data_IF_006804184693
#
_entry.id   IF_006804184693
#
_cell.length_a   1.000
_cell.length_b   1.000
_cell.length_c   1.000
_cell.angle_alpha   90.00
_cell.angle_beta   90.00
_cell.angle_gamma   90.00
#
_symmetry.space_group_name_H-M   'P 1'
#
loop_
_entity.id
_entity.type
_entity.pdbx_description
1 polymer ?
#
# COMPACT_ATOMS: atom_id res chain seq x y z
N UNK A 1 34.13 -5.09 -42.06
CA UNK A 1 34.46 -6.02 -40.93
C UNK A 1 34.22 -5.04 -39.42
N UNK A 2 32.86 -4.73 -39.55
CA UNK A 2 31.87 -5.70 -38.84
C UNK A 2 32.10 -5.42 -37.13
N UNK A 3 30.48 -4.80 -37.14
CA UNK A 3 30.33 -3.60 -35.52
C UNK A 3 30.57 -4.56 -34.16
N UNK A 4 30.46 -3.88 -33.23
CA UNK A 4 29.16 -4.36 -32.36
C UNK A 4 29.06 -3.14 -31.56
N UNK A 5 27.42 -2.79 -31.98
CA UNK A 5 26.91 -1.64 -30.99
C UNK A 5 26.99 -2.45 -29.52
N UNK A 6 27.26 -1.22 -28.52
CA UNK A 6 26.52 -1.94 -27.32
C UNK A 6 25.82 -2.06 -27.10
N UNK A 7 24.63 -3.01 -27.08
CA UNK A 7 23.49 -3.06 -26.68
C UNK A 7 23.35 -2.83 -25.36
N UNK A 8 22.80 -1.98 -24.74
CA UNK A 8 22.35 -2.03 -23.73
C UNK A 8 21.05 -3.40 -23.55
N UNK A 9 21.61 -4.61 -22.68
CA UNK A 9 20.45 -5.82 -22.59
C UNK A 9 19.76 -5.41 -21.92
N UNK A 10 18.46 -5.45 -21.83
CA UNK A 10 17.26 -6.07 -21.85
C UNK A 10 16.76 -5.85 -20.41
N UNK A 11 15.67 -4.83 -20.30
CA UNK A 11 14.56 -5.23 -19.32
C UNK A 11 14.74 -6.47 -18.75
N UNK A 12 14.75 -6.72 -17.67
CA UNK A 12 14.26 -7.62 -16.76
C UNK A 12 12.89 -6.57 -16.62
N UNK A 13 11.85 -7.56 -16.38
CA UNK A 13 10.80 -7.22 -16.02
C UNK A 13 10.93 -6.86 -14.26
N UNK A 14 11.13 -5.56 -13.98
CA UNK A 14 11.13 -4.96 -12.80
C UNK A 14 10.02 -6.08 -11.97
N UNK A 15 10.47 -6.66 -11.10
CA UNK A 15 9.09 -7.65 -10.31
C UNK A 15 8.50 -6.70 -9.56
N UNK A 16 7.32 -6.96 -9.60
CA UNK A 16 6.29 -5.69 -8.79
C UNK A 16 6.62 -5.92 -7.32
N UNK A 17 6.42 -4.71 -6.66
CA UNK A 17 6.35 -4.76 -5.39
C UNK A 17 5.04 -5.55 -5.01
N UNK A 18 5.37 -6.28 -3.60
CA UNK A 18 3.73 -6.93 -3.64
C UNK A 18 3.48 -6.25 -2.52
N UNK A 19 1.27 -5.94 -2.25
CA UNK A 19 1.02 -5.36 -1.51
C UNK A 19 0.36 -6.38 -0.42
N UNK A 20 0.64 -6.13 1.07
CA UNK A 20 -0.25 -6.72 1.96
C UNK A 20 -0.84 -6.08 2.49
N UNK A 21 -1.71 -6.26 3.21
CA UNK A 21 -2.63 -5.52 4.28
C UNK A 21 -1.66 -4.89 5.60
N UNK A 22 -0.64 -5.10 5.73
CA UNK A 22 0.15 -4.58 6.70
C UNK A 22 1.14 -4.19 6.46
N UNK A 23 2.25 -4.59 4.98
CA UNK A 23 3.35 -4.30 4.19
C UNK A 23 3.46 -4.23 2.95
N UNK A 24 4.61 -4.00 2.65
CA UNK A 24 4.96 -3.65 1.37
C UNK A 24 6.48 -5.18 1.49
N UNK A 25 6.49 -5.55 0.08
CA UNK A 25 7.97 -6.61 -0.21
C UNK A 25 8.00 -6.49 -1.43
N UNK A 26 9.32 -5.51 -1.52
CA UNK A 26 10.08 -5.57 -3.06
C UNK A 26 10.33 -7.19 -3.42
N UNK A 27 10.46 -8.14 -3.14
CA UNK A 27 11.03 -9.46 -3.80
C UNK A 27 10.50 -10.70 -2.31
N UNK A 28 10.44 -11.71 -3.42
CA UNK A 28 9.90 -12.66 -1.75
C UNK A 28 11.22 -13.38 -1.05
N UNK A 29 11.35 -13.15 0.31
CA UNK A 29 12.07 -12.53 1.18
C UNK A 29 13.14 -11.68 1.95
N UNK A 30 12.93 -10.38 0.72
CA UNK A 30 13.09 -8.99 1.51
C UNK A 30 12.59 -8.59 2.38
N UNK A 31 13.07 -7.67 3.16
CA UNK A 31 13.32 -6.85 4.08
C UNK A 31 11.47 -6.34 3.70
N UNK A 32 10.95 -6.10 5.06
CA UNK A 32 9.29 -5.24 4.79
C UNK A 32 9.57 -3.74 5.11
N UNK A 33 8.58 -3.62 4.08
CA UNK A 33 8.16 -2.13 4.52
C UNK A 33 6.70 -2.02 5.20
N UNK A 34 6.59 -1.50 6.64
CA UNK A 34 5.22 -1.54 6.87
C UNK A 34 4.27 -0.84 6.41
N UNK A 35 3.17 -0.67 6.56
CA UNK A 35 2.08 0.19 6.31
C UNK A 35 1.62 0.53 7.42
N UNK A 36 1.22 1.74 7.60
CA UNK A 36 0.21 1.74 8.87
C UNK A 36 -1.23 1.61 8.43
N UNK A 37 -1.89 2.32 7.32
CA UNK A 37 -2.90 2.18 7.13
C UNK A 37 -3.53 2.06 5.46
N UNK A 38 -4.90 2.12 5.03
CA UNK A 38 -5.03 2.32 3.74
C UNK A 38 -6.64 2.97 4.09
N UNK A 39 -6.54 3.67 2.98
CA UNK A 39 -7.55 4.95 2.97
C UNK A 39 -8.08 4.98 1.67
N UNK A 40 -9.44 4.52 1.82
CA UNK A 40 -10.76 4.87 0.29
C UNK A 40 -10.82 6.43 0.10
N UNK A 41 -9.96 6.84 -0.79
CA UNK A 41 -10.97 8.01 -1.10
C UNK A 41 -12.47 8.29 -1.45
N UNK A 42 -13.15 9.86 -0.62
CA UNK A 42 -14.48 9.50 -1.49
C UNK A 42 -15.00 9.94 -2.40
N UNK A 43 -13.98 10.51 -3.56
CA UNK A 43 -13.96 10.49 -4.98
C UNK A 43 -14.06 12.75 -4.95
N UNK A 44 -14.15 13.13 -3.77
CA UNK A 44 -14.36 14.88 -4.00
C UNK A 44 -13.47 15.56 -4.78
N UNK A 45 -11.89 15.13 -3.72
CA UNK A 45 -10.93 15.51 -4.79
C UNK A 45 -9.75 14.74 -5.43
N UNK A 46 -10.31 13.34 -5.64
CA UNK A 46 -10.09 12.27 -6.60
C UNK A 46 -10.90 11.75 -7.48
N UNK A 47 -10.30 10.39 -7.82
CA UNK A 47 -11.18 9.52 -9.19
C UNK A 47 -11.71 8.62 -7.89
N UNK A 48 -12.88 8.72 -8.27
CA UNK A 48 -13.67 7.31 -6.92
C UNK A 48 -12.84 6.20 -6.84
N UNK A 49 -12.97 5.95 -5.62
CA UNK A 49 -12.35 4.23 -5.55
C UNK A 49 -10.58 4.86 -5.24
N UNK A 50 -9.95 5.76 -5.45
CA UNK A 50 -8.74 6.02 -5.24
C UNK A 50 -8.15 5.45 -3.80
N UNK A 51 -7.12 4.82 -3.50
CA UNK A 51 -6.41 4.38 -2.45
C UNK A 51 -5.13 4.63 -2.26
N UNK A 52 -5.11 5.47 -0.85
CA UNK A 52 -3.89 6.36 -0.20
C UNK A 52 -2.97 5.05 0.87
N UNK A 53 -1.93 4.72 0.90
CA UNK A 53 -1.40 3.41 1.42
C UNK A 53 -0.29 4.32 1.92
N UNK A 54 -0.44 4.31 3.99
CA UNK A 54 0.60 5.29 4.65
C UNK A 54 1.99 4.33 5.00
N UNK A 55 3.21 4.62 4.94
CA UNK A 55 4.21 4.06 5.25
C UNK A 55 4.29 4.55 6.89
N UNK A 56 4.59 3.21 7.61
CA UNK A 56 5.01 3.04 8.86
C UNK A 56 5.83 3.93 9.18
N UNK A 57 6.18 4.36 10.66
CA UNK A 57 7.63 4.96 11.21
C UNK A 57 8.42 6.05 10.24
N UNK A 58 7.81 7.11 9.79
CA UNK A 58 8.41 7.94 9.06
C UNK A 58 9.57 7.34 7.99
N UNK A 59 9.57 5.96 7.77
CA UNK A 59 10.60 5.02 6.25
C UNK A 59 9.97 5.50 5.59
N UNK A 60 10.73 6.13 4.47
CA UNK A 60 10.89 6.01 3.07
C UNK A 60 10.30 5.16 2.30
N UNK A 61 9.74 4.89 1.15
CA UNK A 61 9.09 3.68 0.21
C UNK A 61 10.33 3.47 -0.15
N UNK A 62 10.88 2.15 -0.60
CA UNK A 62 12.01 1.35 -1.02
C UNK A 62 12.15 1.93 -2.44
N UNK A 63 13.67 1.79 -3.38
CA UNK A 63 13.76 2.13 -4.78
C UNK A 63 12.85 1.71 -5.60
N UNK A 64 12.49 0.37 -5.37
CA UNK A 64 11.49 -0.41 -6.24
C UNK A 64 10.15 0.27 -6.21
N UNK A 65 9.50 0.25 -5.30
CA UNK A 65 8.30 0.81 -5.12
C UNK A 65 8.43 2.19 -5.76
N UNK A 66 9.43 3.14 -5.28
CA UNK A 66 9.53 4.82 -5.91
C UNK A 66 9.36 4.51 -7.98
N UNK A 67 10.28 3.34 -8.14
CA UNK A 67 10.15 3.31 -9.63
C UNK A 67 8.57 2.99 -10.39
N UNK A 68 7.81 2.26 -9.68
CA UNK A 68 6.63 1.82 -9.81
C UNK A 68 5.76 3.20 -9.63
N UNK A 69 5.86 4.28 -8.80
CA UNK A 69 4.71 5.24 -8.85
C UNK A 69 5.13 6.96 -9.14
N UNK A 70 6.66 7.23 -9.08
CA UNK A 70 7.73 8.27 -9.14
C UNK A 70 7.22 8.63 -11.06
N UNK A 71 6.33 9.74 -10.66
CA UNK A 71 6.24 10.59 -12.30
C UNK A 71 5.07 9.48 -13.03
N UNK A 72 3.79 8.28 -12.27
CA UNK A 72 3.24 8.65 -12.77
C UNK A 72 1.93 9.41 -12.69
N UNK A 73 0.97 9.25 -13.85
CA UNK A 73 -0.41 9.94 -13.51
C UNK A 73 -1.01 9.26 -12.84
N UNK A 74 -1.37 7.96 -13.09
CA UNK A 74 -2.42 6.68 -12.04
C UNK A 74 -1.67 6.36 -10.66
N UNK A 75 -0.70 7.33 -10.53
CA UNK A 75 -0.23 6.77 -8.96
C UNK A 75 0.94 7.85 -8.76
N UNK A 76 1.20 8.16 -7.41
CA UNK A 76 2.28 9.21 -7.00
C UNK A 76 2.48 8.80 -5.24
N UNK A 77 3.73 9.04 -5.25
CA UNK A 77 4.04 8.88 -3.38
C UNK A 77 4.05 10.31 -3.16
N UNK A 78 3.58 10.74 -2.18
CA UNK A 78 3.17 12.37 -1.95
C UNK A 78 3.58 12.30 -0.03
N UNK A 79 3.89 13.64 0.62
CA UNK A 79 4.18 13.30 1.85
C UNK A 79 2.86 14.06 2.82
N UNK A 80 2.84 13.67 4.04
CA UNK A 80 1.61 14.23 4.99
C UNK A 80 2.60 15.45 5.35
N UNK A 81 1.76 16.62 6.05
CA UNK A 81 2.52 17.73 6.89
C UNK A 81 3.21 16.87 8.27
N UNK A 82 3.30 15.80 8.34
CA UNK A 82 3.99 15.25 9.78
C UNK A 82 5.22 14.59 8.89
N UNK A 83 5.76 14.70 7.48
CA UNK A 83 6.90 14.20 6.73
C UNK A 83 6.08 12.63 6.71
N UNK A 84 5.31 12.00 7.12
CA UNK A 84 4.84 10.55 6.56
C UNK A 84 4.61 10.71 4.94
N UNK A 85 5.27 9.03 4.50
CA UNK A 85 5.30 8.99 2.93
C UNK A 85 4.13 8.08 2.67
N UNK A 86 3.38 8.94 1.55
CA UNK A 86 1.99 7.70 1.41
C UNK A 86 2.20 7.96 -0.45
N UNK A 87 1.72 6.59 -0.69
CA UNK A 87 1.14 6.62 -2.19
C UNK A 87 0.01 6.51 -2.30
N UNK A 88 -0.31 7.64 -3.22
CA UNK A 88 -1.88 7.55 -4.10
C UNK A 88 -2.33 6.55 -5.30
N UNK A 89 -3.00 6.15 -4.99
CA UNK A 89 -3.01 4.89 -6.38
C UNK A 89 -4.53 5.22 -6.64
N UNK A 90 -4.60 5.67 -8.28
CA UNK A 90 -5.77 5.43 -9.10
C UNK A 90 -5.94 4.19 -9.39
N UNK A 91 -7.71 3.87 -9.90
CA UNK A 91 -8.11 2.54 -10.36
C UNK A 91 -7.46 1.82 -11.29
N UNK A 92 -6.71 2.92 -12.20
CA UNK A 92 -6.31 2.49 -13.58
C UNK A 92 -4.69 2.50 -13.25
N UNK A 93 -4.36 2.51 -12.27
CA UNK A 93 -2.75 1.86 -12.06
C UNK A 93 -2.77 0.50 -12.28
N UNK A 94 -1.67 -0.05 -12.73
CA UNK A 94 -1.40 -1.52 -12.88
C UNK A 94 -1.44 -2.59 -11.59
N UNK A 95 -0.75 -1.81 -10.46
CA UNK A 95 -0.77 -2.73 -9.35
C UNK A 95 -2.08 -2.93 -8.06
N UNK A 96 -3.06 -1.15 -8.61
CA UNK A 96 -4.33 -0.99 -8.08
C UNK A 96 -5.09 -2.39 -7.54
N UNK A 97 -5.05 -3.36 -8.12
CA UNK A 97 -6.07 -4.47 -8.11
C UNK A 97 -5.58 -5.32 -6.72
N UNK A 98 -3.87 -5.57 -6.93
CA UNK A 98 -2.97 -5.88 -5.58
C UNK A 98 -3.54 -4.83 -4.32
N UNK A 99 -3.49 -3.87 -4.68
CA UNK A 99 -3.25 -2.93 -3.70
C UNK A 99 -4.75 -3.00 -3.04
N UNK A 100 -5.46 -2.63 -3.62
CA UNK A 100 -7.34 -3.12 -3.24
C UNK A 100 -7.72 -4.25 -2.39
N UNK A 101 -7.01 -5.29 -2.75
CA UNK A 101 -7.32 -6.85 -2.30
C UNK A 101 -6.33 -6.57 -0.71
N UNK A 102 -5.41 -5.42 -0.74
CA UNK A 102 -4.83 -5.48 0.85
C UNK A 102 -5.95 -4.79 1.36
N UNK A 103 -6.47 -3.43 1.13
CA UNK A 103 -7.50 -2.54 1.72
C UNK A 103 -8.41 -3.19 2.39
N UNK A 104 -8.78 -3.98 1.47
CA UNK A 104 -9.98 -4.82 1.70
C UNK A 104 -9.85 -5.78 3.11
N UNK A 105 -8.86 -6.54 2.65
CA UNK A 105 -7.75 -7.48 3.52
C UNK A 105 -7.83 -6.41 5.41
N UNK A 106 -7.49 -5.29 4.91
CA UNK A 106 -7.17 -5.04 6.25
C UNK A 106 -8.86 -4.07 6.90
N UNK A 107 -9.83 -3.92 5.84
CA UNK A 107 -11.36 -3.62 6.53
C UNK A 107 -11.66 -4.42 7.01
N UNK A 108 -11.67 -5.73 6.51
CA UNK A 108 -11.94 -7.01 7.43
C UNK A 108 -11.77 -7.40 8.02
N UNK A 109 -10.01 -7.31 8.47
CA UNK A 109 -9.40 -7.32 9.77
C UNK A 109 -9.91 -6.43 10.69
N UNK A 110 -10.42 -5.42 10.44
CA UNK A 110 -10.33 -4.36 11.53
C UNK A 110 -12.06 -4.62 12.47
N UNK A 111 -12.84 -4.85 10.90
CA UNK A 111 -14.49 -4.99 11.67
C UNK A 111 -14.02 -6.08 12.22
N UNK A 112 -13.29 -7.40 12.05
CA UNK A 112 -13.95 -8.62 12.66
C UNK A 112 -12.57 -8.49 14.20
N UNK A 113 -12.25 -7.69 14.30
CA UNK A 113 -11.45 -7.14 15.81
C UNK A 113 -12.44 -6.07 16.94
N UNK A 114 -13.20 -5.22 15.61
CA UNK A 114 -14.19 -4.31 16.73
C UNK A 114 -15.36 -5.49 17.15
N UNK A 115 -15.75 -6.12 16.30
CA UNK A 115 -16.87 -7.14 16.05
C UNK A 115 -16.76 -8.40 17.83
N UNK A 116 -15.16 -8.37 17.69
CA UNK A 116 -15.12 -9.06 18.79
C UNK A 116 -14.82 -8.44 20.48
N UNK A 117 -14.57 -7.45 19.72
CA UNK A 117 -14.39 -6.22 21.17
C UNK A 117 -15.46 -5.99 21.67
N UNK A 118 -16.75 -6.06 20.99
CA UNK A 118 -17.97 -5.52 21.25
C UNK A 118 -18.83 -6.82 21.55
N UNK A 119 -18.43 -7.95 21.38
CA UNK A 119 -19.12 -9.21 21.94
C UNK A 119 -18.66 -9.80 23.28
N UNK A 120 -17.47 -9.36 23.22
CA UNK A 120 -16.53 -9.34 24.51
C UNK A 120 -17.04 -8.35 25.89
N UNK A 121 -17.32 -7.27 25.41
CA UNK A 121 -18.13 -6.28 26.54
C UNK A 121 -19.44 -6.56 27.11
N UNK A 122 -20.16 -7.10 25.56
CA UNK A 122 -21.88 -7.48 26.04
C UNK A 122 -21.96 -8.57 26.88
N UNK A 123 -20.45 -9.32 26.90
CA UNK A 123 -20.65 -10.68 27.75
C UNK A 123 -20.07 -10.45 28.96
N UNK A 124 -19.21 -9.35 29.24
CA UNK A 124 -18.15 -8.66 30.89
C UNK A 124 -19.60 -8.83 31.99
N UNK A 125 -19.70 -9.52 33.32
CA UNK A 125 -20.60 -9.38 33.80
C UNK A 125 -20.46 -8.07 34.59
N UNK A 126 -21.46 -7.26 34.51
CA UNK A 126 -21.09 -6.62 35.48
C UNK A 126 -20.95 -6.73 37.10
N UNK A 127 -19.90 -6.55 37.50
CA UNK A 127 -19.43 -6.89 38.92
C UNK A 127 -20.27 -5.75 39.99
N UNK A 128 -21.48 -6.19 40.02
CA UNK A 128 -22.70 -5.45 40.65
C UNK A 128 -21.54 -5.04 42.26
N UNK A 129 -21.72 -3.09 42.80
CA UNK A 129 -21.35 -2.73 44.25
C UNK A 129 -21.90 -3.59 45.59
#
# INVERSE_FOLDING_TARGET
MSALAKEVQANTPEEAPLFYYTYIQDAVGAERQCITDYLKEPGVNSSEGTIRVFAAHYVKFSPLVRSWFVGRPDGDIQRTSMGYEYIRVEPTHPLYPQIKDACEELYSFNESVLSHMAHKAANTPKVGA
#
